data_IF_795905298291
#
_entry.id   IF_795905298291
#
_cell.length_a   1.000
_cell.length_b   1.000
_cell.length_c   1.000
_cell.angle_alpha   90.00
_cell.angle_beta   90.00
_cell.angle_gamma   90.00
#
_symmetry.space_group_name_H-M   'P 1'
#
loop_
_entity.id
_entity.type
_entity.pdbx_description
1 polymer ?
#
# COMPACT_ATOMS: atom_id res chain seq x y z
N UNK A 1 8.45 54.46 2.22
CA UNK A 1 7.28 52.91 2.90
C UNK A 1 7.56 51.80 2.20
N UNK A 2 8.11 51.14 2.78
CA UNK A 2 8.61 49.44 2.32
C UNK A 2 7.04 48.73 2.72
N UNK A 3 6.34 48.64 2.19
CA UNK A 3 4.81 47.97 2.79
C UNK A 3 5.01 46.42 2.97
N UNK A 4 5.39 46.12 3.83
CA UNK A 4 5.72 44.94 4.41
C UNK A 4 4.59 44.03 3.47
N UNK A 5 5.06 43.06 2.79
CA UNK A 5 4.72 41.87 2.43
C UNK A 5 3.83 41.48 3.71
N UNK A 6 2.02 41.07 3.60
CA UNK A 6 1.56 40.22 4.91
C UNK A 6 2.93 38.83 4.82
N UNK A 7 3.36 38.69 6.01
CA UNK A 7 3.59 37.24 6.16
C UNK A 7 2.80 36.39 5.58
N UNK A 8 3.13 35.48 4.56
CA UNK A 8 2.06 34.24 4.41
C UNK A 8 2.42 33.82 5.39
N UNK A 9 1.28 33.18 6.41
CA UNK A 9 1.14 32.09 7.25
C UNK A 9 0.84 31.11 6.43
N UNK A 10 1.97 30.14 6.26
CA UNK A 10 2.41 29.27 5.95
C UNK A 10 1.49 28.24 6.63
N UNK A 11 0.48 27.55 7.02
CA UNK A 11 -0.65 27.36 6.96
C UNK A 11 -0.11 25.33 6.73
N UNK A 12 0.26 24.91 7.94
CA UNK A 12 0.68 22.87 7.98
C UNK A 12 -0.66 22.96 6.86
N UNK A 13 0.60 21.96 5.57
CA UNK A 13 -0.53 21.52 5.00
C UNK A 13 -0.26 20.13 5.45
N UNK A 14 -1.65 19.29 5.22
CA UNK A 14 -1.41 17.79 5.94
C UNK A 14 -1.90 16.98 4.28
N UNK A 15 -1.01 16.83 3.82
CA UNK A 15 -0.91 15.87 2.24
C UNK A 15 -2.47 15.07 2.70
N UNK A 16 -2.69 13.94 3.29
CA UNK A 16 -4.05 13.62 3.84
C UNK A 16 -4.86 13.98 3.57
N UNK A 17 -4.91 15.73 3.46
CA UNK A 17 -6.37 16.19 2.64
C UNK A 17 -6.73 15.58 1.66
N UNK A 18 -5.46 15.67 0.81
CA UNK A 18 -5.77 15.19 -0.72
C UNK A 18 -6.65 13.81 -0.61
N UNK A 19 -6.47 12.79 0.17
CA UNK A 19 -6.92 11.61 0.19
C UNK A 19 -7.94 11.71 0.52
N UNK A 20 -8.32 12.33 1.55
CA UNK A 20 -10.05 12.29 2.18
C UNK A 20 -10.42 12.95 0.72
N UNK A 21 -9.86 14.09 0.06
CA UNK A 21 -11.23 14.67 -0.92
C UNK A 21 -11.36 13.01 -2.16
N UNK A 22 -10.02 12.02 -2.29
CA UNK A 22 -10.32 11.09 -3.21
C UNK A 22 -11.29 10.14 -2.45
N UNK A 23 -10.91 9.28 -1.22
CA UNK A 23 -12.08 8.90 -0.67
C UNK A 23 -13.38 9.14 -1.27
N UNK A 24 -13.94 10.45 -0.40
CA UNK A 24 -15.22 10.95 -0.57
C UNK A 24 -15.41 10.91 -2.01
N UNK A 25 -14.79 11.63 -3.14
CA UNK A 25 -15.30 11.14 -4.28
C UNK A 25 -15.77 10.37 -5.09
N UNK A 26 -15.11 9.37 -4.38
CA UNK A 26 -15.86 7.06 -4.27
C UNK A 26 -16.84 7.03 -3.37
N UNK A 27 -17.38 8.01 -2.76
CA UNK A 27 -18.01 7.00 -1.76
C UNK A 27 -17.36 6.22 -0.80
N UNK A 28 -16.15 6.31 -0.84
CA UNK A 28 -15.57 5.24 0.45
C UNK A 28 -15.27 5.63 1.84
N UNK A 29 -15.82 4.79 2.70
CA UNK A 29 -15.43 5.12 4.36
C UNK A 29 -14.62 5.23 4.40
N UNK A 30 -14.11 5.98 5.49
CA UNK A 30 -12.43 6.25 5.72
C UNK A 30 -12.93 6.79 7.48
N UNK A 31 -11.80 6.26 8.02
CA UNK A 31 -11.43 6.76 9.87
C UNK A 31 -10.00 7.81 9.44
N UNK A 32 -9.75 8.35 10.22
CA UNK A 32 -8.62 9.05 10.95
C UNK A 32 -8.09 8.40 12.25
N UNK A 33 -7.35 7.48 12.00
CA UNK A 33 -6.60 7.35 13.44
C UNK A 33 -5.98 8.09 14.68
N UNK A 34 -5.99 7.62 16.11
CA UNK A 34 -5.39 8.49 16.89
C UNK A 34 -3.84 8.95 16.35
N UNK A 35 -3.35 8.19 15.88
CA UNK A 35 -2.12 8.87 14.95
C UNK A 35 -2.15 9.19 14.04
N UNK A 36 -3.45 9.90 13.35
CA UNK A 36 -3.12 10.90 12.45
C UNK A 36 -3.40 10.25 10.65
N UNK A 37 -3.00 8.85 10.80
CA UNK A 37 -3.23 7.82 9.62
C UNK A 37 -4.63 7.94 9.06
N UNK A 38 -4.98 7.78 7.66
CA UNK A 38 -6.27 7.66 7.08
C UNK A 38 -6.71 6.06 6.93
N UNK A 39 -7.05 5.61 7.79
CA UNK A 39 -7.37 4.30 6.97
C UNK A 39 -8.73 3.91 6.60
N UNK A 40 -8.61 2.79 5.20
CA UNK A 40 -10.46 2.68 5.00
C UNK A 40 -10.16 1.17 4.39
N UNK A 41 -10.92 0.58 3.43
CA UNK A 41 -11.06 -0.71 3.10
C UNK A 41 -11.64 -0.34 2.00
N UNK A 42 -11.50 -1.49 0.88
CA UNK A 42 -11.57 -1.20 -0.34
C UNK A 42 -12.18 -3.00 -0.83
N UNK A 43 -12.83 -3.74 -1.45
CA UNK A 43 -13.00 -4.86 -1.94
C UNK A 43 -12.35 -5.46 -3.13
N UNK A 44 -11.52 -6.14 -2.93
CA UNK A 44 -10.95 -6.90 -4.51
C UNK A 44 -11.11 -7.99 -4.30
N UNK A 45 -10.84 -8.80 -5.17
CA UNK A 45 -11.19 -10.16 -6.28
C UNK A 45 -11.09 -11.41 -4.49
N UNK A 46 -10.10 -11.44 -3.76
CA UNK A 46 -10.28 -12.34 -2.78
C UNK A 46 -10.61 -12.05 -1.57
N UNK A 47 -10.55 -10.59 -0.96
CA UNK A 47 -11.13 -10.14 0.03
C UNK A 47 -11.57 -9.00 0.18
N UNK A 48 -11.72 -8.29 0.81
CA UNK A 48 -11.63 -6.60 1.47
C UNK A 48 -10.18 -6.45 1.57
N UNK A 49 -9.64 -5.59 1.11
CA UNK A 49 -8.65 -4.92 2.11
C UNK A 49 -8.80 -3.87 2.92
N UNK A 50 -7.80 -4.32 3.65
CA UNK A 50 -7.49 -2.97 4.61
C UNK A 50 -6.32 -2.07 4.13
N UNK A 51 -6.76 -0.91 4.44
CA UNK A 51 -5.74 0.33 3.79
C UNK A 51 -5.42 1.54 4.54
N UNK A 52 -4.08 1.87 4.66
CA UNK A 52 -4.04 3.08 5.44
C UNK A 52 -3.17 3.99 4.76
N UNK A 53 -3.67 5.41 4.68
CA UNK A 53 -2.44 6.64 4.47
C UNK A 53 -1.64 6.91 5.63
N UNK A 54 -0.84 7.15 5.46
CA UNK A 54 0.23 7.82 6.67
C UNK A 54 1.28 8.75 5.97
N UNK A 55 1.13 9.97 6.10
CA UNK A 55 2.03 11.36 5.90
C UNK A 55 3.38 10.77 6.99
N UNK A 56 4.96 11.07 6.83
CA UNK A 56 6.07 10.72 7.55
C UNK A 56 6.37 12.05 6.93
N UNK A 57 6.78 12.99 8.08
CA UNK A 57 7.52 14.26 7.60
C UNK A 57 9.29 14.00 7.45
N UNK A 58 9.38 12.86 8.20
CA UNK A 58 11.16 12.90 8.22
C UNK A 58 11.67 12.31 6.99
N UNK A 59 10.73 11.91 6.18
CA UNK A 59 11.32 11.67 4.48
C UNK A 59 10.09 12.26 3.81
N UNK A 60 9.62 13.53 4.13
CA UNK A 60 8.85 13.86 3.19
C UNK A 60 8.35 13.39 2.11
N UNK A 61 7.22 12.07 2.88
CA UNK A 61 6.44 11.16 1.69
C UNK A 61 5.57 11.02 2.09
N UNK A 62 3.91 10.69 1.28
CA UNK A 62 3.13 10.23 1.49
C UNK A 62 3.16 8.56 1.59
N UNK A 63 3.01 8.18 2.16
CA UNK A 63 2.63 6.17 2.35
C UNK A 63 1.73 5.84 2.17
N UNK A 64 1.04 4.97 1.68
CA UNK A 64 0.11 4.17 1.48
C UNK A 64 0.48 2.54 1.95
N UNK A 65 -0.39 1.59 2.47
CA UNK A 65 -0.39 0.67 2.93
C UNK A 65 -1.54 -0.33 2.90
N UNK A 66 -1.00 -1.38 2.43
CA UNK A 66 -2.52 -2.22 2.20
C UNK A 66 -1.97 -3.80 2.60
N UNK A 67 -2.79 -4.22 3.89
CA UNK A 67 -2.87 -5.36 5.01
C UNK A 67 -3.07 -6.73 4.00
N UNK A 68 -2.67 -7.52 3.77
CA UNK A 68 -3.37 -8.96 3.34
C UNK A 68 -3.53 -9.97 4.46
N UNK A 69 -3.92 -9.37 5.51
CA UNK A 69 -3.93 -10.27 6.67
C UNK A 69 -3.57 -11.93 6.51
N UNK A 70 -2.31 -11.88 5.92
CA UNK A 70 -1.83 -13.53 5.75
C UNK A 70 -0.87 -13.32 6.63
N UNK A 71 -0.61 -14.18 7.66
CA UNK A 71 0.42 -14.27 8.83
C UNK A 71 1.29 -15.19 8.90
N UNK A 72 2.63 -15.00 8.01
CA UNK A 72 3.71 -15.91 8.61
C UNK A 72 4.15 -16.57 9.61
N UNK A 73 3.70 -17.68 9.30
CA UNK A 73 4.36 -18.21 11.13
C UNK A 73 6.23 -18.11 10.81
N UNK A 74 6.50 -17.98 12.25
CA UNK A 74 8.23 -18.07 12.50
C UNK A 74 8.92 -19.04 11.54
N UNK A 75 8.81 -20.19 11.53
CA UNK A 75 9.09 -21.48 10.97
C UNK A 75 9.32 -20.86 9.49
N UNK A 76 8.44 -20.19 8.91
CA UNK A 76 8.19 -19.76 7.00
C UNK A 76 8.72 -18.47 7.08
N UNK A 77 9.22 -17.36 8.18
CA UNK A 77 9.48 -16.31 7.68
C UNK A 77 10.10 -16.31 6.25
N UNK A 78 11.50 -17.47 6.52
CA UNK A 78 12.67 -17.40 5.30
C UNK A 78 12.07 -17.61 3.81
N UNK A 79 11.16 -18.25 3.58
CA UNK A 79 10.53 -18.87 2.73
C UNK A 79 9.53 -17.63 2.29
N UNK A 80 8.86 -16.26 3.09
CA UNK A 80 8.03 -15.53 2.40
C UNK A 80 8.87 -14.36 2.28
N UNK A 81 10.29 -14.07 2.75
CA UNK A 81 11.10 -13.26 2.43
C UNK A 81 11.97 -13.84 0.74
N UNK A 82 12.08 -14.78 0.41
CA UNK A 82 12.51 -15.69 -0.68
C UNK A 82 11.02 -15.07 -1.84
N UNK A 83 9.63 -15.41 -1.46
CA UNK A 83 8.42 -15.19 -2.19
C UNK A 83 8.26 -14.12 -2.23
N UNK A 84 8.53 -12.44 -1.66
CA UNK A 84 8.10 -11.53 -1.11
C UNK A 84 9.77 -10.88 -2.66
N UNK A 85 10.86 -11.33 -2.32
CA UNK A 85 11.95 -11.15 -3.02
C UNK A 85 11.59 -11.48 -4.57
N UNK A 86 11.13 -12.38 -5.11
CA UNK A 86 10.69 -12.56 -6.28
C UNK A 86 9.72 -12.17 -6.73
N UNK A 87 8.93 -11.38 -5.93
CA UNK A 87 7.39 -10.99 -6.42
C UNK A 87 8.10 -9.53 -6.75
N UNK A 88 8.65 -8.66 -5.94
CA UNK A 88 9.33 -7.33 -6.09
C UNK A 88 9.76 -7.14 -7.12
N UNK A 89 10.75 -7.93 -7.42
CA UNK A 89 11.01 -7.82 -9.15
C UNK A 89 10.31 -7.43 -10.22
N UNK A 90 9.14 -8.18 -10.02
CA UNK A 90 7.93 -7.85 -10.78
C UNK A 90 6.88 -6.77 -10.64
N UNK A 91 6.58 -5.91 -9.69
CA UNK A 91 5.95 -5.45 -8.97
C UNK A 91 6.08 -3.63 -9.46
N UNK A 92 6.22 -3.19 -10.22
CA UNK A 92 6.87 -1.38 -10.67
C UNK A 92 6.46 -0.36 -9.12
N UNK A 93 5.04 -0.19 -9.02
CA UNK A 93 4.70 0.70 -7.96
C UNK A 93 4.77 0.10 -6.54
N UNK A 94 5.50 0.41 -5.51
CA UNK A 94 5.76 0.12 -4.41
C UNK A 94 6.25 -1.65 -4.13
N UNK A 95 6.15 -2.03 -3.11
CA UNK A 95 6.86 -3.64 -2.60
C UNK A 95 6.04 -3.98 -1.33
N UNK A 96 6.03 -5.10 -1.52
CA UNK A 96 5.74 -6.32 -0.21
C UNK A 96 6.59 -6.38 0.53
N UNK A 97 6.75 -6.31 1.96
CA UNK A 97 6.67 -6.97 3.05
C UNK A 97 6.48 -7.56 3.84
N UNK A 98 6.86 -8.03 4.91
CA UNK A 98 6.67 -9.19 6.16
C UNK A 98 6.87 -8.31 7.36
N UNK A 99 6.34 -8.04 8.48
CA UNK A 99 6.03 -7.40 9.45
C UNK A 99 6.94 -8.22 10.27
N UNK A 100 7.64 -7.53 11.37
CA UNK A 100 8.84 -8.05 12.17
C UNK A 100 8.03 -9.11 13.17
N UNK A 101 6.95 -8.24 13.87
CA UNK A 101 6.54 -8.22 15.28
C UNK A 101 5.48 -9.81 14.94
N UNK A 102 4.78 -9.65 13.76
CA UNK A 102 3.54 -10.40 13.88
C UNK A 102 3.31 -11.44 12.37
N UNK A 103 4.44 -11.11 11.65
CA UNK A 103 4.35 -11.86 10.32
C UNK A 103 3.46 -11.53 9.28
N UNK A 104 2.64 -10.59 9.50
CA UNK A 104 1.82 -9.94 8.20
C UNK A 104 1.97 -9.59 6.75
N UNK A 105 1.58 -9.64 5.93
CA UNK A 105 2.20 -9.57 4.85
C UNK A 105 1.54 -8.24 4.35
N UNK A 106 2.67 -6.95 4.10
CA UNK A 106 1.81 -6.02 3.67
C UNK A 106 2.76 -5.27 2.63
N UNK A 107 1.70 -5.05 1.66
CA UNK A 107 1.90 -3.82 0.30
C UNK A 107 2.12 -2.70 0.98
N UNK A 108 3.34 -1.58 0.44
CA UNK A 108 3.81 -0.07 0.60
C UNK A 108 4.26 0.38 -0.45
N UNK A 109 3.57 1.92 -0.69
CA UNK A 109 3.88 2.13 -1.84
C UNK A 109 4.19 3.73 -1.05
N UNK A 110 5.51 4.13 -1.76
CA UNK A 110 5.84 5.52 -1.61
C UNK A 110 5.43 6.66 -2.56
N UNK A 111 5.15 7.60 -2.62
CA UNK A 111 5.53 9.12 -2.95
C UNK A 111 6.10 10.19 -2.41
N UNK A 112 7.51 10.50 -2.72
CA UNK A 112 7.92 11.39 -2.04
C UNK A 112 7.35 12.93 -2.42
N UNK A 113 7.06 13.92 -1.83
CA UNK A 113 6.55 15.46 -1.76
C UNK A 113 7.55 16.06 -1.06
N UNK A 114 8.84 16.51 -1.45
CA UNK A 114 9.82 17.44 -1.25
C UNK A 114 9.36 18.92 -1.05
N UNK A 115 9.86 19.43 -0.40
CA UNK A 115 9.94 20.63 -0.73
C UNK A 115 8.35 21.24 -0.46
N UNK A 116 7.38 20.60 0.68
CA UNK A 116 5.95 21.18 0.53
C UNK A 116 4.93 21.04 -0.65
N UNK A 117 5.44 19.70 -1.39
CA UNK A 117 4.40 19.77 -2.69
C UNK A 117 3.48 18.90 -2.43
N UNK A 118 2.81 19.00 -3.08
CA UNK A 118 1.53 18.82 -2.44
C UNK A 118 0.87 17.22 -3.45
N UNK A 119 0.43 15.82 -3.04
CA UNK A 119 -0.14 15.32 -4.28
C UNK A 119 -1.26 15.31 -4.69
N UNK A 120 -1.02 15.12 -6.25
CA UNK A 120 -2.67 15.31 -7.04
C UNK A 120 -3.25 14.16 -6.63
N UNK A 121 -4.65 14.49 -7.01
CA UNK A 121 -5.80 13.23 -6.39
C UNK A 121 -5.41 12.04 -7.30
N UNK A 122 -4.95 12.59 -8.65
CA UNK A 122 -4.40 11.35 -9.69
C UNK A 122 -3.15 10.48 -9.30
N UNK A 123 -2.39 11.24 -8.54
CA UNK A 123 -1.41 10.67 -8.18
C UNK A 123 -1.78 9.80 -6.44
N UNK A 124 -2.59 10.33 -5.80
CA UNK A 124 -3.20 9.60 -4.83
C UNK A 124 -4.52 7.94 -5.46
N UNK A 125 -5.13 8.39 -6.00
CA UNK A 125 -5.74 7.26 -6.84
C UNK A 125 -4.75 6.13 -7.34
N UNK A 126 -4.33 6.92 -8.02
CA UNK A 126 -3.02 5.67 -8.81
C UNK A 126 -1.93 5.00 -7.90
N UNK A 127 -1.90 5.22 -5.95
CA UNK A 127 -1.51 4.84 -5.08
C UNK A 127 -2.12 3.82 -4.95
N UNK A 128 -3.64 3.81 -4.45
CA UNK A 128 -4.76 3.14 -4.31
C UNK A 128 -5.13 1.67 -5.81
N UNK A 129 -4.94 2.34 -6.60
CA UNK A 129 -4.58 1.05 -7.44
C UNK A 129 -3.87 0.34 -7.69
N UNK A 130 -2.56 0.58 -7.78
CA UNK A 130 -1.63 0.01 -7.94
C UNK A 130 -1.63 -1.17 -6.56
N UNK A 131 -1.70 -0.38 -5.18
CA UNK A 131 -2.04 -1.30 -4.48
C UNK A 131 -2.93 -2.61 -4.24
N UNK A 132 -3.94 -2.32 -4.92
CA UNK A 132 -5.28 -3.42 -5.22
C UNK A 132 -4.78 -4.15 -6.20
N UNK A 133 -4.34 -3.70 -7.21
CA UNK A 133 -3.72 -4.45 -8.93
C UNK A 133 -2.75 -5.72 -7.58
N UNK A 134 -1.83 -4.87 -7.07
CA UNK A 134 -0.59 -5.86 -6.97
C UNK A 134 -1.26 -6.99 -6.10
N UNK A 135 -1.95 -6.54 -4.56
CA UNK A 135 -2.32 -7.05 -3.67
C UNK A 135 -3.10 -8.61 -4.72
N UNK A 136 -4.44 -8.08 -5.31
CA UNK A 136 -5.06 -9.59 -6.02
C UNK A 136 -4.41 -10.25 -6.37
N UNK A 137 -3.64 -9.58 -7.71
CA UNK A 137 -2.58 -10.44 -8.13
C UNK A 137 -1.86 -11.52 -7.75
N UNK A 138 -0.75 -10.61 -6.40
CA UNK A 138 -0.22 -11.75 -5.58
C UNK A 138 -0.86 -12.27 -4.43
N UNK A 139 -1.74 -12.31 -3.59
CA UNK A 139 -2.53 -13.11 -3.36
C UNK A 139 -2.73 -14.02 -3.26
N UNK A 140 -2.93 -15.31 -3.97
CA UNK A 140 -2.92 -16.34 -4.14
C UNK A 140 -1.53 -17.22 -3.71
N UNK A 141 -0.63 -16.12 -4.11
CA UNK A 141 1.15 -17.01 -4.29
C UNK A 141 1.27 -16.76 -2.56
N UNK A 142 0.55 -15.73 -1.74
CA UNK A 142 1.23 -15.58 -0.55
C UNK A 142 0.05 -16.53 0.19
N UNK A 143 -1.01 -16.58 -0.24
CA UNK A 143 -2.04 -17.83 0.83
C UNK A 143 -1.86 -19.34 0.66
N UNK A 144 -1.05 -19.62 -0.63
CA UNK A 144 -0.82 -20.94 -1.29
C UNK A 144 0.76 -21.06 -0.44
N UNK A 145 1.59 -20.23 -0.04
CA UNK A 145 3.09 -20.05 0.45
C UNK A 145 2.20 -19.89 2.11
N UNK A 146 1.15 -19.31 2.63
CA UNK A 146 0.83 -19.74 3.90
C UNK A 146 0.21 -20.74 4.90
N UNK A 147 -0.39 -21.40 3.50
CA UNK A 147 -1.46 -22.62 3.77
C UNK A 147 -0.95 -24.11 3.80
N UNK A 148 -0.11 -23.81 2.83
CA UNK A 148 0.73 -24.83 1.52
C UNK A 148 2.13 -25.61 2.09
N UNK A 149 2.59 -26.54 1.62
CA UNK A 149 3.58 -26.83 2.05
C UNK A 149 4.98 -26.66 0.92
N UNK A 150 4.83 -25.85 -0.26
CA UNK A 150 5.69 -25.70 -1.26
C UNK A 150 6.73 -24.87 -1.38
N UNK A 151 7.36 -25.18 -2.44
CA UNK A 151 8.66 -23.95 -2.60
C UNK A 151 8.08 -22.34 -2.89
N UNK A 152 9.11 -21.69 -2.69
CA UNK A 152 8.34 -20.28 -3.32
C UNK A 152 7.92 -20.35 -5.16
N UNK A 153 9.69 -20.84 -5.62
CA UNK A 153 9.04 -20.75 -7.22
C UNK A 153 7.69 -21.90 -7.41
N UNK A 154 7.30 -22.31 -6.72
CA UNK A 154 6.15 -23.46 -7.37
C UNK A 154 4.77 -22.01 -6.99
N UNK A 155 4.56 -21.33 -5.76
CA UNK A 155 3.78 -20.89 -5.10
C UNK A 155 3.37 -19.59 -6.68
N UNK A 156 4.58 -18.81 -7.00
CA UNK A 156 5.09 -17.63 -8.06
C UNK A 156 4.16 -18.47 -9.48
N UNK A 157 4.92 -19.62 -9.62
CA UNK A 157 4.34 -19.96 -11.22
C UNK A 157 3.17 -20.30 -11.11
N UNK A 158 2.14 -20.70 -9.69
CA UNK A 158 0.92 -20.78 -9.92
C UNK A 158 0.34 -19.74 -10.15
N UNK A 159 0.62 -18.72 -9.65
CA UNK A 159 0.16 -17.63 -10.17
C UNK A 159 0.20 -16.71 -11.21
N UNK A 160 1.09 -16.83 -11.79
CA UNK A 160 1.67 -16.46 -13.27
C UNK A 160 0.91 -17.31 -14.09
N UNK A 161 0.25 -18.65 -14.08
CA UNK A 161 -0.63 -19.35 -15.15
C UNK A 161 -2.05 -19.27 -15.45
N UNK A 162 -2.49 -18.68 -14.05
CA UNK A 162 -3.76 -17.96 -14.39
C UNK A 162 -4.02 -16.75 -14.91
N UNK A 163 -3.31 -15.90 -15.25
CA UNK A 163 -3.04 -14.70 -16.50
C UNK A 163 -3.33 -15.43 -17.83
N UNK A 164 -3.40 -16.63 -18.29
CA UNK A 164 -4.35 -16.64 -19.61
C UNK A 164 -5.59 -16.88 -19.88
N UNK A 165 -6.27 -15.91 -20.15
CA UNK A 165 -7.59 -15.46 -20.19
C UNK A 165 -8.60 -16.40 -20.67
N UNK A 166 -9.88 -16.52 -20.08
CA UNK A 166 -10.72 -17.15 -20.96
C UNK A 166 -12.03 -16.08 -20.85
N UNK A 167 -12.10 -15.26 -21.58
CA UNK A 167 -12.78 -14.60 -22.48
C UNK A 167 -12.34 -13.86 -24.02
#
# INVERSE_FOLDING_TARGET
>A
MDIARPEEVDVPFDPLEVVEHVLTAENLPFDRTDDGDLAFALAGDWKDYELWFAWRPEGDCLQLCCALDLKVAKSRKTAAYELVGLINQRTWMGHFEVWADDGEIVFRHSLALPMGERPTLAQAASMIDAAIEASDRYYPAFDFMVRGNKKPQEAIDACLFETVGTA
#
